data_IF_584875817867
#
_entry.id   IF_584875817867
#
_cell.length_a   1.000
_cell.length_b   1.000
_cell.length_c   1.000
_cell.angle_alpha   90.00
_cell.angle_beta   90.00
_cell.angle_gamma   90.00
#
_symmetry.space_group_name_H-M   'P 1'
#
loop_
_entity.id
_entity.type
_entity.pdbx_description
1 polymer ?
#
# COMPACT_ATOMS: atom_id res chain seq x y z
N UNK A 1 16.91 17.87 2.39
CA UNK A 1 15.93 17.41 1.57
C UNK A 1 15.19 18.66 1.12
N UNK A 2 14.99 18.87 -0.36
CA UNK A 2 14.59 19.29 -1.35
C UNK A 2 12.78 19.24 -1.28
N UNK A 3 12.06 20.59 -0.88
CA UNK A 3 10.83 19.85 -0.57
C UNK A 3 10.04 20.80 -1.81
N UNK A 4 9.75 20.07 -2.90
CA UNK A 4 8.75 20.84 -3.42
C UNK A 4 7.48 21.31 -3.46
N UNK A 5 7.41 22.77 -3.40
CA UNK A 5 6.05 22.97 -3.19
C UNK A 5 4.84 22.91 -4.16
N UNK A 6 3.97 21.93 -3.67
CA UNK A 6 2.75 22.34 -4.70
C UNK A 6 2.06 22.95 -5.36
N UNK A 7 2.57 23.39 -6.82
CA UNK A 7 1.96 24.15 -7.20
C UNK A 7 0.61 23.58 -7.65
N UNK A 8 -0.78 24.15 -7.33
CA UNK A 8 -1.80 23.86 -7.29
C UNK A 8 -2.18 23.57 -9.15
N UNK A 9 -2.04 24.13 -9.81
CA UNK A 9 -1.80 24.31 -11.19
C UNK A 9 -1.37 23.04 -12.21
N UNK A 10 0.01 22.92 -11.58
CA UNK A 10 0.73 21.72 -11.65
C UNK A 10 0.41 20.72 -11.17
N UNK A 11 -0.26 20.55 -9.77
CA UNK A 11 -0.98 19.21 -9.64
C UNK A 11 -2.03 18.71 -10.37
N UNK A 12 -2.84 20.12 -10.83
CA UNK A 12 -4.09 19.57 -11.70
C UNK A 12 -4.01 19.16 -12.65
N UNK A 13 -2.50 19.57 -13.43
CA UNK A 13 -2.06 19.03 -14.76
C UNK A 13 -1.52 17.63 -14.84
N UNK A 14 -0.97 17.37 -13.02
CA UNK A 14 -1.05 16.05 -13.42
C UNK A 14 -1.55 15.26 -12.88
N UNK A 15 -2.73 15.61 -12.17
CA UNK A 15 -3.78 14.55 -11.78
C UNK A 15 -4.60 14.09 -12.92
N UNK A 16 -4.74 15.05 -14.37
CA UNK A 16 -5.75 15.32 -15.36
C UNK A 16 -4.55 14.06 -16.19
N UNK A 17 -2.99 14.25 -16.74
CA UNK A 17 -2.40 13.25 -16.75
C UNK A 17 -1.90 11.63 -16.68
N UNK A 18 -2.45 11.70 -14.88
CA UNK A 18 -2.50 10.33 -14.92
C UNK A 18 -3.80 9.76 -14.90
N UNK A 19 -4.75 9.94 -14.69
CA UNK A 19 -6.23 9.80 -15.31
C UNK A 19 -6.47 9.41 -16.33
N UNK A 20 -5.72 10.39 -18.01
CA UNK A 20 -5.62 10.24 -19.14
C UNK A 20 -4.68 8.73 -19.20
N UNK A 21 -3.46 8.54 -18.55
CA UNK A 21 -2.91 7.59 -18.91
C UNK A 21 -4.03 6.14 -18.46
N UNK A 22 -4.90 6.16 -16.75
CA UNK A 22 -5.17 5.30 -16.70
C UNK A 22 -6.57 4.54 -18.08
N UNK A 23 -7.22 6.22 -18.10
CA UNK A 23 -8.17 5.73 -19.31
C UNK A 23 -7.61 5.08 -20.47
N UNK A 24 -6.69 5.36 -20.90
CA UNK A 24 -6.09 4.83 -22.03
C UNK A 24 -5.61 3.43 -21.90
N UNK A 25 -4.96 3.11 -21.23
CA UNK A 25 -4.58 2.06 -20.54
C UNK A 25 -5.09 0.99 -20.18
N UNK A 26 -6.47 1.43 -19.39
CA UNK A 26 -7.35 0.35 -18.95
C UNK A 26 -6.66 -0.19 -17.66
N UNK A 27 -6.25 0.82 -16.73
CA UNK A 27 -4.80 -0.17 -15.74
C UNK A 27 -6.40 -0.15 -14.88
N UNK A 28 -6.83 -0.84 -13.72
CA UNK A 28 -7.84 -0.81 -12.78
C UNK A 28 -7.31 -0.66 -11.72
N UNK A 29 -5.72 -0.46 -11.11
CA UNK A 29 -5.52 -0.23 -9.82
C UNK A 29 -4.25 1.15 -9.96
N UNK A 30 -4.16 2.06 -9.39
CA UNK A 30 -3.57 2.69 -8.88
C UNK A 30 -3.00 3.30 -6.95
N UNK A 31 -1.89 2.94 -7.00
CA UNK A 31 -1.11 3.35 -5.75
C UNK A 31 -0.55 5.11 -5.90
N UNK A 32 -0.97 6.00 -4.63
CA UNK A 32 -0.52 7.40 -4.02
C UNK A 32 0.53 7.00 -2.81
N UNK A 33 1.73 6.77 -3.25
CA UNK A 33 2.61 6.61 -2.07
C UNK A 33 3.15 8.06 -2.15
N UNK A 34 3.81 8.29 -1.03
CA UNK A 34 4.34 9.62 -0.28
C UNK A 34 3.05 11.14 -0.20
N UNK A 35 1.80 10.90 -0.01
CA UNK A 35 0.96 11.72 0.27
C UNK A 35 1.45 12.58 1.78
N UNK A 36 1.82 11.72 3.03
CA UNK A 36 2.69 12.38 3.70
C UNK A 36 3.03 13.10 3.32
N UNK A 37 3.92 13.50 2.80
CA UNK A 37 4.80 14.66 2.28
C UNK A 37 4.04 15.83 1.95
N UNK A 38 2.67 15.69 1.90
CA UNK A 38 2.07 17.12 2.06
C UNK A 38 2.12 18.10 2.66
N UNK A 39 1.97 17.19 4.30
CA UNK A 39 2.01 17.92 5.91
C UNK A 39 2.76 19.57 5.84
N UNK A 40 4.24 18.82 4.72
CA UNK A 40 5.35 19.91 5.11
C UNK A 40 5.47 21.22 3.89
N UNK A 41 3.79 21.05 3.51
CA UNK A 41 3.42 22.12 2.42
C UNK A 41 2.31 23.39 3.19
N UNK A 42 2.18 24.75 2.80
CA UNK A 42 1.42 25.33 3.18
C UNK A 42 -0.07 24.72 2.43
N UNK A 43 -0.28 23.68 1.94
CA UNK A 43 -1.70 23.47 1.79
C UNK A 43 -2.22 22.33 2.30
N UNK A 44 -1.27 21.23 2.73
CA UNK A 44 -1.51 19.90 3.46
C UNK A 44 -2.59 19.61 3.16
N UNK A 45 -3.49 18.95 3.59
CA UNK A 45 -4.55 17.94 3.32
C UNK A 45 -5.19 18.89 1.96
N UNK A 46 -5.66 19.46 1.92
CA UNK A 46 -6.16 20.48 1.00
C UNK A 46 -5.82 20.02 -0.38
N UNK A 47 -3.78 19.90 -0.61
CA UNK A 47 -3.72 19.67 -1.68
C UNK A 47 -3.53 18.08 -2.37
N UNK A 48 -3.44 17.08 -0.87
CA UNK A 48 -3.86 15.84 -1.44
C UNK A 48 -5.23 15.96 -1.40
N UNK A 49 -5.88 16.04 -0.93
CA UNK A 49 -7.34 15.73 -1.64
C UNK A 49 -7.57 16.19 -2.96
N UNK A 50 -7.74 17.38 -3.08
CA UNK A 50 -7.55 17.67 -4.40
C UNK A 50 -7.19 17.21 -5.41
N UNK A 51 -5.60 16.44 -5.40
CA UNK A 51 -5.07 16.21 -6.34
C UNK A 51 -5.62 14.66 -6.70
N UNK A 52 -5.69 13.88 -5.69
CA UNK A 52 -6.78 12.50 -5.72
C UNK A 52 -7.69 12.41 -5.72
N UNK A 53 -8.79 13.13 -5.50
CA UNK A 53 -10.29 13.59 -5.70
C UNK A 53 -10.04 13.89 -7.84
N UNK A 54 -9.67 15.17 -8.15
CA UNK A 54 -9.35 14.62 -9.39
C UNK A 54 -8.75 13.97 -10.16
N UNK A 55 -7.70 12.53 -9.84
CA UNK A 55 -7.60 11.72 -10.40
C UNK A 55 -8.69 11.03 -10.75
N UNK A 56 -9.73 10.62 -9.51
CA UNK A 56 -10.63 9.71 -9.24
C UNK A 56 -11.81 9.97 -9.82
N UNK A 57 -12.10 11.78 -10.06
CA UNK A 57 -13.58 12.02 -10.79
C UNK A 57 -12.91 11.70 -12.18
N UNK A 58 -11.98 11.83 -12.37
CA UNK A 58 -11.76 11.42 -14.09
C UNK A 58 -11.75 10.42 -15.22
N UNK A 59 -11.54 9.25 -14.03
CA UNK A 59 -11.69 8.06 -14.56
C UNK A 59 -12.70 7.33 -14.67
N UNK A 60 -12.52 6.45 -16.41
CA UNK A 60 -13.72 6.18 -17.05
C UNK A 60 -14.17 4.81 -16.80
N UNK A 61 -13.58 4.17 -15.62
CA UNK A 61 -13.60 2.70 -15.59
C UNK A 61 -13.30 2.44 -13.85
N UNK A 62 -13.47 1.46 -13.21
CA UNK A 62 -13.49 1.40 -11.87
C UNK A 62 -11.87 1.02 -11.87
N UNK A 63 -10.92 2.27 -10.73
CA UNK A 63 -9.87 2.16 -10.11
C UNK A 63 -9.99 1.90 -8.56
N UNK A 64 -9.07 0.29 -8.41
CA UNK A 64 -8.92 0.25 -7.07
C UNK A 64 -7.67 1.11 -6.99
N UNK A 65 -8.12 1.96 -5.68
CA UNK A 65 -6.74 3.02 -4.83
C UNK A 65 -6.61 3.04 -4.13
N UNK A 66 -4.78 2.87 -3.50
CA UNK A 66 -4.61 2.77 -2.71
C UNK A 66 -3.43 3.72 -2.34
N UNK A 67 -3.26 4.03 -0.67
CA UNK A 67 -2.32 5.62 -0.77
C UNK A 67 -1.46 4.78 0.95
N UNK A 68 -0.27 5.86 1.05
CA UNK A 68 0.25 5.17 1.55
C UNK A 68 0.01 6.37 3.11
N UNK A 69 -0.89 7.31 3.13
CA UNK A 69 -1.52 7.98 4.21
C UNK A 69 -3.47 8.04 4.10
N UNK A 70 -3.51 8.01 5.42
CA UNK A 70 -5.53 7.92 5.41
C UNK A 70 -5.35 9.12 5.79
N UNK A 71 -5.94 9.70 4.81
CA UNK A 71 -7.00 10.96 4.73
C UNK A 71 -8.86 10.88 5.04
N UNK A 72 -9.08 11.75 5.60
CA UNK A 72 -10.51 11.42 6.15
C UNK A 72 -11.35 11.88 5.04
N UNK A 73 -10.43 13.00 4.39
CA UNK A 73 -11.85 13.13 3.22
C UNK A 73 -11.41 12.58 2.30
N UNK A 74 -10.96 11.69 2.12
CA UNK A 74 -10.31 10.69 1.09
C UNK A 74 -10.78 9.00 1.48
N UNK A 75 -11.80 8.84 2.31
CA UNK A 75 -11.98 7.11 2.54
C UNK A 75 -13.08 6.87 2.08
N UNK A 76 -13.54 7.81 1.20
CA UNK A 76 -14.46 7.14 0.27
C UNK A 76 -14.11 6.93 -1.32
N UNK A 77 -12.99 6.87 -1.31
CA UNK A 77 -11.78 7.03 -2.58
C UNK A 77 -10.73 6.16 -2.18
N UNK A 78 -10.40 5.83 -1.48
CA UNK A 78 -9.09 5.30 -0.87
C UNK A 78 -9.64 3.56 -0.89
N UNK A 79 -9.69 2.35 -1.50
CA UNK A 79 -10.03 1.26 -0.96
C UNK A 79 -9.29 0.58 -0.09
N UNK A 80 -7.98 1.04 -0.07
CA UNK A 80 -6.78 0.25 0.69
C UNK A 80 -5.95 1.76 1.46
N UNK A 81 -5.47 1.26 2.94
CA UNK A 81 -3.87 2.28 3.14
C UNK A 81 -3.23 1.18 3.35
N UNK A 82 -2.03 1.95 2.56
CA UNK A 82 -0.93 0.88 2.64
C UNK A 82 0.39 1.88 3.50
N UNK A 83 -0.24 1.54 4.69
CA UNK A 83 0.78 2.17 5.73
C UNK A 83 1.21 0.94 6.15
N UNK A 84 3.02 0.99 6.03
CA UNK A 84 3.71 -0.19 6.94
C UNK A 84 4.38 -1.04 6.11
N UNK A 85 5.44 -0.30 5.42
CA UNK A 85 6.41 -1.05 4.74
C UNK A 85 7.20 -1.25 5.39
N UNK A 86 7.83 -2.90 5.56
CA UNK A 86 8.36 -3.94 6.25
C UNK A 86 10.17 -3.06 6.17
N UNK A 87 10.40 -2.07 6.64
CA UNK A 87 11.31 -1.46 7.18
C UNK A 87 12.40 -2.22 7.85
N UNK A 88 13.37 -2.92 7.25
CA UNK A 88 14.49 -3.39 8.21
C UNK A 88 13.90 -4.43 9.21
N UNK A 89 12.97 -4.95 9.41
CA UNK A 89 12.47 -5.55 10.49
C UNK A 89 12.05 -6.93 10.01
N UNK A 90 12.30 -7.96 10.74
CA UNK A 90 11.98 -9.10 10.70
C UNK A 90 10.09 -9.41 10.13
N UNK A 91 9.84 -10.13 9.36
CA UNK A 91 8.04 -10.12 8.97
C UNK A 91 7.21 -9.70 10.10
N UNK A 92 7.51 -10.87 11.16
CA UNK A 92 6.49 -10.93 12.39
C UNK A 92 6.60 -9.72 12.99
N UNK A 93 8.17 -9.00 13.42
CA UNK A 93 8.31 -8.64 14.36
C UNK A 93 7.88 -7.04 14.34
N UNK A 94 8.39 -6.74 13.28
CA UNK A 94 7.84 -4.96 12.87
C UNK A 94 6.24 -4.95 12.37
N UNK A 95 5.76 -6.27 12.10
CA UNK A 95 4.01 -6.29 12.25
C UNK A 95 3.35 -6.38 13.42
N UNK A 96 3.62 -6.70 14.41
CA UNK A 96 3.38 -6.47 15.49
C UNK A 96 2.82 -5.50 16.22
N UNK A 97 4.20 -4.62 16.27
CA UNK A 97 4.17 -3.50 16.93
C UNK A 97 3.03 -2.36 16.76
N UNK A 98 3.00 -2.33 15.16
CA UNK A 98 2.27 -1.17 14.71
C UNK A 98 0.94 -1.33 13.30
N UNK A 99 1.26 -2.89 12.95
CA UNK A 99 0.07 -2.88 12.00
C UNK A 99 -1.07 -3.65 13.17
N UNK A 100 -1.23 -4.58 13.63
CA UNK A 100 -2.12 -4.97 14.60
C UNK A 100 -3.18 -4.09 15.17
N UNK A 101 -2.04 -3.18 15.71
CA UNK A 101 -2.18 -2.32 16.52
C UNK A 101 -3.37 -0.80 15.59
N UNK A 102 -3.02 -1.08 14.83
CA UNK A 102 -3.84 -0.43 13.93
C UNK A 102 -5.27 -0.60 13.26
N UNK A 103 -5.33 -1.61 13.53
CA UNK A 103 -6.55 -2.51 12.96
C UNK A 103 -8.02 -2.36 13.35
N UNK A 104 -7.98 -1.54 14.69
CA UNK A 104 -8.71 -1.27 15.99
C UNK A 104 -9.32 0.40 15.57
N UNK A 105 -7.87 0.82 15.33
CA UNK A 105 -8.38 2.27 14.96
C UNK A 105 -8.61 2.11 13.51
N UNK A 106 -8.95 1.44 12.84
CA UNK A 106 -9.42 1.43 11.09
C UNK A 106 -10.37 1.12 10.95
N UNK A 107 -11.26 0.14 11.91
CA UNK A 107 -12.54 -0.54 11.96
C UNK A 107 -12.92 0.66 12.71
N UNK A 108 -12.97 1.07 13.66
CA UNK A 108 -13.57 2.52 14.37
C UNK A 108 -13.87 3.76 13.71
N UNK A 109 -13.02 3.76 12.22
CA UNK A 109 -12.92 5.12 11.45
C UNK A 109 -13.73 4.72 10.44
N UNK A 110 -14.03 3.33 10.20
CA UNK A 110 -14.42 3.15 8.75
C UNK A 110 -13.56 3.12 7.42
N UNK A 111 -12.17 2.93 7.73
CA UNK A 111 -11.24 2.91 6.47
C UNK A 111 -10.88 1.58 6.48
N UNK A 112 -10.91 1.46 5.52
CA UNK A 112 -10.09 0.41 4.33
C UNK A 112 -8.96 -0.29 5.33
N UNK A 113 -9.11 -1.94 5.42
CA UNK A 113 -8.27 -2.41 6.74
C UNK A 113 -7.36 -2.66 5.69
N UNK A 114 -5.91 -2.56 5.69
CA UNK A 114 -4.47 -3.12 5.63
C UNK A 114 -3.71 -3.99 6.67
N UNK A 115 -3.04 -4.13 6.97
CA UNK A 115 -1.89 -5.06 7.28
C UNK A 115 -0.83 -4.58 6.82
N UNK A 116 -0.88 -4.23 5.55
CA UNK A 116 0.79 -3.67 5.01
C UNK A 116 1.09 -4.37 4.16
N UNK A 117 2.70 -4.23 4.42
CA UNK A 117 3.65 -4.83 3.05
C UNK A 117 4.18 -5.77 3.88
N UNK A 118 4.18 -6.92 3.38
CA UNK A 118 4.95 -8.39 3.49
C UNK A 118 6.31 -8.32 2.83
N UNK A 119 7.91 -8.16 3.44
CA UNK A 119 8.46 -8.60 2.08
C UNK A 119 9.03 -10.19 2.22
N UNK A 120 8.79 -10.91 0.68
CA UNK A 120 10.14 -11.81 0.76
C UNK A 120 10.90 -11.57 0.43
N UNK A 121 12.17 -11.85 1.24
CA UNK A 121 13.28 -11.94 1.13
C UNK A 121 13.92 -13.64 0.93
N UNK A 122 15.25 -13.28 0.66
CA UNK A 122 16.69 -14.16 0.78
C UNK A 122 17.00 -13.66 1.87
N UNK A 123 17.94 -14.31 2.73
CA UNK A 123 18.74 -14.51 3.74
C UNK A 123 19.63 -13.32 3.46
N UNK A 124 19.80 -12.16 4.03
CA UNK A 124 21.35 -11.61 4.21
C UNK A 124 22.03 -11.00 5.62
N UNK A 125 22.75 -10.10 5.91
CA UNK A 125 23.65 -9.86 7.20
C UNK A 125 22.78 -9.98 8.31
N UNK A 126 21.56 -9.30 8.16
CA UNK A 126 21.17 -8.89 9.28
C UNK A 126 19.40 -9.65 9.46
N UNK A 127 18.76 -10.42 8.22
CA UNK A 127 17.74 -11.14 8.06
C UNK A 127 17.93 -12.76 7.77
N UNK A 128 17.08 -13.52 7.89
CA UNK A 128 16.62 -14.55 7.61
C UNK A 128 15.80 -14.72 6.35
N UNK A 129 15.72 -15.66 5.54
CA UNK A 129 15.34 -15.88 4.75
C UNK A 129 14.16 -16.11 4.74
N UNK A 130 12.67 -15.74 3.95
CA UNK A 130 11.38 -15.78 4.27
C UNK A 130 10.75 -16.87 4.36
N UNK A 131 10.28 -17.49 5.40
CA UNK A 131 9.87 -18.97 5.51
C UNK A 131 8.48 -18.93 5.05
N UNK A 132 7.95 -20.17 4.97
CA UNK A 132 6.56 -20.56 4.50
C UNK A 132 5.66 -20.33 5.94
N UNK A 133 6.23 -20.72 7.22
CA UNK A 133 5.35 -20.09 8.08
C UNK A 133 4.92 -18.79 8.18
N UNK A 134 6.25 -17.77 7.78
CA UNK A 134 6.57 -16.49 7.95
C UNK A 134 4.94 -16.08 6.79
N UNK A 135 4.99 -16.32 5.87
CA UNK A 135 3.66 -15.73 4.85
C UNK A 135 2.35 -16.63 5.67
N UNK A 136 1.97 -17.91 6.06
CA UNK A 136 1.03 -18.18 6.43
C UNK A 136 0.81 -17.18 8.08
N UNK A 137 1.76 -17.32 8.37
CA UNK A 137 1.29 -16.31 9.77
C UNK A 137 0.86 -14.68 9.07
N UNK A 138 1.26 -14.32 8.12
CA UNK A 138 0.79 -13.03 7.84
C UNK A 138 -0.50 -13.10 7.28
N UNK A 139 -0.80 -14.52 6.25
CA UNK A 139 -2.09 -14.49 5.85
C UNK A 139 -3.34 -14.62 6.70
N UNK A 140 -2.75 -15.14 8.13
CA UNK A 140 -3.78 -15.68 9.19
C UNK A 140 -3.73 -14.44 9.81
N UNK A 141 -3.19 -13.34 9.81
CA UNK A 141 -3.39 -12.73 10.90
C UNK A 141 -4.20 -10.98 10.14
N UNK A 142 -4.03 -11.90 8.45
CA UNK A 142 -5.02 -11.14 7.38
C UNK A 142 -6.40 -10.46 7.65
N UNK A 143 -6.08 -12.46 7.72
CA UNK A 143 -7.51 -13.20 7.61
C UNK A 143 -8.58 -12.58 8.90
N UNK A 144 -7.65 -12.96 10.00
CA UNK A 144 -8.21 -12.55 11.23
C UNK A 144 -8.62 -11.71 11.80
N UNK A 145 -7.97 -10.38 10.92
CA UNK A 145 -8.48 -8.60 11.03
C UNK A 145 -9.49 -8.61 9.76
N UNK A 146 -9.67 -9.19 8.74
CA UNK A 146 -10.33 -9.05 7.53
C UNK A 146 -9.94 -7.76 7.32
N UNK A 147 -8.43 -7.77 6.90
CA UNK A 147 -7.59 -7.10 6.28
C UNK A 147 -7.23 -7.15 4.90
N UNK A 148 -7.00 -6.49 3.77
CA UNK A 148 -6.06 -7.06 3.02
C UNK A 148 -4.53 -7.15 3.20
N UNK A 149 -3.65 -7.38 2.29
CA UNK A 149 -2.28 -7.18 2.72
C UNK A 149 -1.69 -7.22 1.34
N UNK A 150 -0.16 -6.67 0.91
CA UNK A 150 0.44 -6.66 -0.48
C UNK A 150 1.93 -7.91 0.08
N UNK A 151 2.44 -8.49 -0.47
CA UNK A 151 3.33 -9.37 -0.96
C UNK A 151 4.45 -8.27 -1.59
N UNK A 152 5.40 -7.96 -1.19
CA UNK A 152 6.32 -7.58 -1.66
C UNK A 152 7.82 -8.26 -2.23
N UNK A 153 8.07 -8.46 -3.43
CA UNK A 153 9.01 -9.15 -3.88
C UNK A 153 9.75 -9.22 -5.34
N UNK A 154 11.31 -8.84 -5.21
CA UNK A 154 12.27 -8.62 -6.18
C UNK A 154 12.52 -9.89 -6.90
N UNK A 155 12.83 -9.50 -8.37
CA UNK A 155 13.44 -10.65 -9.14
C UNK A 155 14.07 -11.82 -8.69
N UNK A 156 15.30 -10.96 -8.04
CA UNK A 156 16.44 -11.72 -7.44
C UNK A 156 15.79 -12.96 -6.47
N UNK A 157 15.21 -12.47 -6.04
CA UNK A 157 14.15 -12.98 -4.63
C UNK A 157 13.51 -14.56 -5.41
N UNK A 158 12.89 -14.04 -6.14
CA UNK A 158 11.62 -14.38 -7.20
C UNK A 158 12.34 -15.83 -8.05
N UNK A 159 13.92 -15.82 -8.14
CA UNK A 159 14.67 -16.79 -9.29
C UNK A 159 15.51 -17.61 -8.49
N UNK A 160 16.07 -17.15 -6.86
CA UNK A 160 16.90 -17.47 -6.12
C UNK A 160 16.33 -18.38 -4.58
N UNK A 161 14.79 -18.01 -4.38
CA UNK A 161 14.56 -18.57 -2.96
C UNK A 161 13.92 -19.63 -3.37
N UNK A 162 14.84 -20.68 -2.66
CA UNK A 162 14.44 -22.44 -2.48
C UNK A 162 12.96 -22.47 -2.33
N UNK A 163 12.22 -22.12 -2.05
CA UNK A 163 10.95 -22.45 -1.71
C UNK A 163 10.04 -21.57 -2.29
N UNK A 164 10.00 -20.77 -3.28
CA UNK A 164 9.48 -20.06 -3.94
C UNK A 164 7.92 -20.31 -4.44
N UNK A 165 7.76 -21.37 -5.00
CA UNK A 165 6.85 -22.25 -5.48
C UNK A 165 5.58 -22.40 -4.38
N UNK A 166 6.12 -22.43 -3.31
CA UNK A 166 5.66 -22.88 -2.33
C UNK A 166 4.86 -22.05 -1.25
N UNK A 167 5.21 -21.06 -1.25
CA UNK A 167 4.98 -19.81 -0.77
C UNK A 167 4.41 -19.15 -1.81
N UNK A 168 4.10 -18.63 -3.36
CA UNK A 168 3.13 -18.27 -3.89
C UNK A 168 2.04 -19.47 -4.59
N UNK A 169 1.96 -20.57 -3.70
CA UNK A 169 0.88 -21.62 -3.51
C UNK A 169 0.14 -21.53 -2.33
N UNK A 170 0.53 -20.92 -1.21
CA UNK A 170 0.17 -20.58 0.16
C UNK A 170 -0.46 -19.19 -0.28
N UNK A 171 0.04 -18.08 -1.10
CA UNK A 171 -0.40 -16.94 -1.04
C UNK A 171 -1.95 -16.81 -1.68
N UNK A 172 -1.95 -18.01 -3.45
CA UNK A 172 -2.88 -18.58 -4.13
C UNK A 172 -4.21 -19.27 -3.28
N UNK A 173 -4.12 -19.95 -1.65
CA UNK A 173 -4.82 -21.11 -1.37
C UNK A 173 -5.68 -19.95 -0.35
N UNK A 174 -4.75 -18.88 0.06
CA UNK A 174 -5.36 -17.89 0.76
C UNK A 174 -6.33 -16.89 0.16
N UNK A 175 -6.14 -16.71 -1.34
CA UNK A 175 -6.55 -15.56 -1.63
C UNK A 175 -8.21 -15.83 -2.57
N UNK A 176 -8.64 -16.57 -1.77
CA UNK A 176 -9.80 -17.13 -2.42
C UNK A 176 -11.28 -16.71 -1.35
#
# INVERSE_FOLDING_TARGET
YKVFFPDLALQDTLADRIADLMNKTGLSQISFDGLEGCSYTGHDEYATSRFVTRCYTQFDHNVINDASRLNHNLWHIHTRMNWGEPWGEAMRTGQVANRIKNQDFFQRNLFPRMLGWFLIRLADRKFECSTLEDVEWALSEAAGFDAGYAMTINTTTLNRHGQIDRLLQAIKHWDI
#
